data_IF_857996313587
#
_entry.id   IF_857996313587
#
_cell.length_a   1.000
_cell.length_b   1.000
_cell.length_c   1.000
_cell.angle_alpha   90.00
_cell.angle_beta   90.00
_cell.angle_gamma   90.00
#
_symmetry.space_group_name_H-M   'P 1'
#
loop_
_entity.id
_entity.type
_entity.pdbx_description
1 polymer ?
#
# COMPACT_ATOMS: atom_id res chain seq x y z
N UNK A 1 -17.29 -5.92 -33.39
CA UNK A 1 -16.13 -4.71 -33.77
C UNK A 1 -16.23 -3.38 -33.09
N UNK A 2 -16.30 -3.20 -31.55
CA UNK A 2 -16.24 -2.68 -30.84
C UNK A 2 -15.05 -1.97 -30.45
N UNK A 3 -14.60 -0.83 -31.11
CA UNK A 3 -13.62 -0.09 -30.37
C UNK A 3 -13.41 0.07 -29.36
N UNK A 4 -12.73 -0.47 -28.28
CA UNK A 4 -12.21 -0.27 -26.78
C UNK A 4 -11.72 0.89 -26.87
N UNK A 5 -12.21 1.99 -26.35
CA UNK A 5 -11.71 3.70 -26.48
C UNK A 5 -10.74 3.22 -25.22
N UNK A 6 -9.78 2.76 -25.46
CA UNK A 6 -8.21 3.71 -24.05
C UNK A 6 -8.44 4.46 -23.84
N UNK A 7 -8.80 5.14 -22.70
CA UNK A 7 -8.72 6.20 -21.85
C UNK A 7 -7.21 6.82 -21.58
N UNK A 8 -6.79 7.34 -22.04
CA UNK A 8 -5.57 7.67 -21.60
C UNK A 8 -5.32 8.61 -20.93
N UNK A 9 -5.36 8.45 -19.56
CA UNK A 9 -5.54 9.42 -19.30
C UNK A 9 -3.94 9.33 -17.75
N UNK A 10 -3.02 10.10 -17.98
CA UNK A 10 -1.83 10.30 -17.37
C UNK A 10 -1.74 10.57 -15.96
N UNK A 11 -2.27 9.49 -15.24
CA UNK A 11 -1.89 9.61 -13.93
C UNK A 11 -0.86 9.38 -13.56
N UNK A 12 -0.09 9.08 -12.41
CA UNK A 12 1.68 9.43 -12.22
C UNK A 12 1.94 8.20 -12.80
N UNK A 13 3.02 8.40 -13.60
CA UNK A 13 4.20 7.35 -14.34
C UNK A 13 5.22 8.63 -14.36
N UNK A 14 6.38 7.34 -14.43
CA UNK A 14 7.10 6.27 -14.88
C UNK A 14 7.55 5.56 -13.25
N UNK A 15 6.44 4.49 -12.52
CA UNK A 15 7.08 3.57 -11.98
C UNK A 15 5.43 3.38 -11.47
N UNK A 16 5.26 1.82 -11.14
CA UNK A 16 3.68 1.45 -10.57
C UNK A 16 3.63 1.28 -9.36
N UNK A 17 4.71 2.37 -8.66
CA UNK A 17 5.61 2.49 -7.07
C UNK A 17 5.23 4.09 -6.86
N UNK A 18 4.54 4.11 -5.74
CA UNK A 18 4.66 5.33 -4.74
C UNK A 18 4.93 5.02 -3.21
N UNK A 19 4.96 6.07 -2.94
CA UNK A 19 5.08 6.48 -1.20
C UNK A 19 4.31 7.25 -0.79
N UNK A 20 2.96 6.29 0.42
CA UNK A 20 2.08 6.95 1.13
C UNK A 20 3.13 7.41 2.45
N UNK A 21 2.65 8.69 3.06
CA UNK A 21 3.46 9.53 4.04
C UNK A 21 2.74 10.59 4.94
N UNK A 22 2.73 11.02 6.18
CA UNK A 22 1.97 12.11 6.67
C UNK A 22 3.13 12.80 7.93
N UNK A 23 2.41 14.15 7.63
CA UNK A 23 3.08 14.93 9.44
C UNK A 23 3.04 13.94 10.76
N UNK A 24 1.98 13.61 10.86
CA UNK A 24 1.68 12.77 11.94
C UNK A 24 2.61 12.06 13.11
N UNK A 25 3.73 11.31 11.91
CA UNK A 25 4.68 10.36 12.27
C UNK A 25 5.57 10.76 13.14
N UNK A 26 6.14 9.76 14.16
CA UNK A 26 7.36 10.57 15.48
C UNK A 26 8.64 9.90 14.51
N UNK A 27 8.39 9.47 13.49
CA UNK A 27 9.71 9.31 12.57
C UNK A 27 10.44 10.41 11.94
N UNK A 28 9.63 11.21 11.52
CA UNK A 28 10.02 12.44 10.28
C UNK A 28 9.35 11.50 8.70
N UNK A 29 8.61 10.78 9.37
CA UNK A 29 7.98 9.96 7.71
C UNK A 29 8.18 10.98 6.41
N UNK A 30 7.25 12.05 6.56
CA UNK A 30 6.85 12.68 5.34
C UNK A 30 7.95 13.23 4.95
N UNK A 31 9.37 14.05 5.84
CA UNK A 31 10.48 15.05 5.05
C UNK A 31 11.19 13.62 4.11
N UNK A 32 11.56 12.39 5.19
CA UNK A 32 11.86 11.13 4.76
C UNK A 32 11.59 10.89 2.86
N UNK A 33 10.53 10.90 3.23
CA UNK A 33 9.74 10.01 1.88
C UNK A 33 9.59 11.64 0.77
N UNK A 34 9.11 12.86 1.22
CA UNK A 34 9.65 13.33 0.22
C UNK A 34 11.34 13.82 -0.43
N UNK A 35 12.10 13.88 0.45
CA UNK A 35 13.10 13.62 -0.22
C UNK A 35 13.93 12.60 -0.99
N UNK A 36 13.45 11.40 -0.39
CA UNK A 36 13.46 10.29 -1.46
C UNK A 36 12.79 10.24 -2.69
N UNK A 37 11.34 10.67 -2.59
CA UNK A 37 10.70 10.60 -4.29
C UNK A 37 10.74 11.88 -4.99
N UNK A 38 11.32 12.74 -4.45
CA UNK A 38 12.21 14.00 -5.48
C UNK A 38 13.70 13.55 -6.34
N UNK A 39 14.41 12.99 -4.84
CA UNK A 39 15.10 12.27 -5.74
C UNK A 39 15.67 11.40 -7.28
N UNK A 40 14.16 10.49 -6.65
CA UNK A 40 14.32 9.49 -7.10
C UNK A 40 13.15 9.10 -8.23
N UNK A 41 12.09 10.35 -8.72
CA UNK A 41 10.96 10.74 -8.96
C UNK A 41 9.90 9.49 -9.17
N UNK A 42 9.70 9.43 -7.93
CA UNK A 42 8.75 8.34 -7.00
C UNK A 42 7.36 9.06 -6.47
N UNK A 43 6.56 8.54 -7.25
CA UNK A 43 5.16 9.47 -7.01
C UNK A 43 4.95 9.33 -5.07
N UNK A 44 4.98 10.81 -4.52
CA UNK A 44 4.64 10.69 -3.12
C UNK A 44 2.83 10.73 -2.85
N UNK A 45 2.40 9.97 -1.89
CA UNK A 45 1.08 10.41 -1.48
C UNK A 45 0.89 10.72 -0.12
N UNK A 46 0.43 12.48 0.08
CA UNK A 46 0.00 13.03 1.64
C UNK A 46 -1.15 12.29 2.02
N UNK A 47 -0.99 11.43 3.15
CA UNK A 47 -2.72 11.43 3.73
C UNK A 47 -2.60 11.65 4.91
N UNK A 48 -3.32 12.69 5.16
CA UNK A 48 -3.35 13.59 6.12
C UNK A 48 -5.02 14.66 5.96
N UNK A 49 -5.27 14.90 7.28
CA UNK A 49 -6.59 16.12 7.49
C UNK A 49 -5.75 17.76 7.03
N UNK A 50 -4.65 17.95 6.95
CA UNK A 50 -3.70 19.14 6.39
C UNK A 50 -3.16 18.55 5.02
N UNK A 51 -3.56 17.65 4.27
CA UNK A 51 -2.81 16.81 2.91
C UNK A 51 -2.94 18.28 1.96
N UNK A 52 -3.74 19.03 1.59
CA UNK A 52 -3.53 20.42 0.82
C UNK A 52 -2.75 21.49 1.21
N UNK A 53 -2.47 21.56 2.35
CA UNK A 53 -1.44 22.53 2.59
C UNK A 53 -0.21 22.24 2.16
N UNK A 54 -0.07 20.74 3.15
CA UNK A 54 1.37 20.08 3.20
C UNK A 54 2.03 19.80 1.54
N UNK A 55 1.11 19.39 0.97
CA UNK A 55 1.40 18.98 -0.69
C UNK A 55 2.00 20.17 -1.19
N UNK A 56 0.86 21.21 -1.08
CA UNK A 56 1.48 22.90 -1.39
C UNK A 56 3.09 22.98 -1.32
N UNK A 57 3.38 23.10 -0.33
CA UNK A 57 4.63 23.09 0.41
C UNK A 57 5.57 22.08 -0.17
N UNK A 58 5.80 20.77 -0.63
CA UNK A 58 6.28 19.62 -1.13
C UNK A 58 6.22 19.84 -2.21
N UNK A 59 5.27 20.76 -3.42
CA UNK A 59 5.52 20.61 -4.54
C UNK A 59 6.30 21.86 -4.81
N UNK A 60 6.14 23.08 -4.06
CA UNK A 60 7.08 24.05 -4.06
C UNK A 60 8.67 23.74 -3.65
N UNK A 61 8.75 23.12 -3.45
CA UNK A 61 10.28 22.16 -2.94
C UNK A 61 10.63 21.27 -3.78
N UNK A 62 9.87 21.24 -5.10
CA UNK A 62 10.03 20.59 -5.84
C UNK A 62 9.92 18.89 -6.47
N UNK A 63 9.18 18.37 -5.41
CA UNK A 63 8.50 17.08 -5.55
C UNK A 63 7.15 16.93 -6.98
N UNK A 64 7.95 15.96 -7.57
CA UNK A 64 7.53 15.67 -9.34
C UNK A 64 6.03 15.22 -9.03
N UNK A 65 5.80 14.35 -8.57
CA UNK A 65 4.42 13.82 -8.73
C UNK A 65 3.82 13.69 -7.09
N UNK A 66 2.53 14.34 -6.42
CA UNK A 66 2.31 14.10 -5.59
C UNK A 66 0.31 13.89 -5.76
N UNK A 67 0.28 12.96 -4.47
CA UNK A 67 -1.06 12.81 -4.47
C UNK A 67 -2.11 13.19 -3.30
N UNK A 68 -2.96 13.90 -3.36
CA UNK A 68 -3.92 14.15 -2.01
C UNK A 68 -4.43 13.03 -1.39
N UNK A 69 -4.72 13.28 -0.39
CA UNK A 69 -5.43 12.08 0.70
C UNK A 69 -6.01 12.86 2.01
N UNK A 70 -7.21 13.63 2.05
CA UNK A 70 -7.77 14.23 3.05
C UNK A 70 -7.96 13.29 4.40
N UNK A 71 -8.43 12.22 4.13
CA UNK A 71 -8.22 11.25 5.17
C UNK A 71 -9.53 11.25 5.78
N UNK A 72 -10.56 11.35 5.46
CA UNK A 72 -11.81 11.40 5.84
C UNK A 72 -12.51 10.22 6.25
N UNK A 73 -11.76 8.58 5.24
CA UNK A 73 -12.01 7.76 5.61
C UNK A 73 -11.45 6.99 7.03
N UNK A 74 -10.22 8.00 7.28
CA UNK A 74 -10.68 7.68 8.40
C UNK A 74 -10.67 8.10 10.02
N UNK A 75 -11.37 9.50 9.81
CA UNK A 75 -12.26 9.81 10.92
C UNK A 75 -13.80 9.42 11.45
N UNK A 76 -14.59 9.09 9.92
CA UNK A 76 -15.64 8.63 9.98
C UNK A 76 -16.49 7.72 8.88
N UNK A 77 -17.04 6.70 9.24
CA UNK A 77 -17.79 5.63 8.70
C UNK A 77 -18.70 6.58 7.55
N UNK A 78 -19.34 6.28 6.56
CA UNK A 78 -20.07 6.43 5.38
C UNK A 78 -21.37 5.94 5.69
N UNK A 79 -22.41 6.36 5.33
CA UNK A 79 -23.73 5.95 5.64
C UNK A 79 -24.02 6.32 4.01
N UNK A 80 -25.34 5.88 3.85
CA UNK A 80 -26.33 6.28 2.47
C UNK A 80 -26.36 7.65 2.44
N UNK A 81 -26.75 8.54 3.71
CA UNK A 81 -27.17 9.87 3.46
C UNK A 81 -25.75 10.68 3.52
N UNK A 82 -24.89 10.25 3.98
CA UNK A 82 -23.27 10.42 3.76
C UNK A 82 -22.21 9.85 3.45
N UNK A 83 -22.31 9.73 2.52
CA UNK A 83 -21.21 8.52 1.62
C UNK A 83 -19.75 9.03 1.55
N UNK A 84 -19.20 10.48 1.49
CA UNK A 84 -18.72 11.83 1.06
C UNK A 84 -18.45 12.78 2.28
N UNK A 85 -17.62 13.46 2.90
CA UNK A 85 -17.35 14.35 3.80
C UNK A 85 -18.44 15.75 2.88
N UNK A 86 -18.61 15.57 1.82
CA UNK A 86 -19.69 17.23 0.94
C UNK A 86 -20.93 16.98 1.27
N UNK A 87 -21.35 15.53 1.68
CA UNK A 87 -22.52 15.40 2.18
C UNK A 87 -22.80 15.62 3.60
N UNK A 88 -22.23 15.70 4.58
CA UNK A 88 -22.33 16.18 5.91
C UNK A 88 -22.58 17.57 5.56
N UNK A 89 -23.96 18.13 5.94
CA UNK A 89 -24.24 19.50 5.68
C UNK A 89 -24.56 19.71 4.67
N UNK A 90 -25.22 21.09 4.20
CA UNK A 90 -25.08 21.79 3.27
C UNK A 90 -24.07 22.25 2.09
N UNK A 91 -24.34 21.33 1.22
CA UNK A 91 -23.15 21.33 0.20
C UNK A 91 -23.04 23.00 -0.21
N UNK A 92 -21.95 23.11 0.01
CA UNK A 92 -21.11 24.84 -0.47
C UNK A 92 -20.38 24.64 -1.85
N UNK A 93 -20.16 22.95 -2.33
CA UNK A 93 -19.71 23.31 -3.59
C UNK A 93 -20.36 21.51 -4.30
N UNK A 94 -19.94 21.22 -5.15
CA UNK A 94 -20.31 19.98 -5.74
C UNK A 94 -18.79 19.25 -5.91
N UNK A 95 -18.88 18.02 -5.99
CA UNK A 95 -17.52 17.30 -5.93
C UNK A 95 -16.30 17.95 -7.08
N UNK A 96 -16.62 18.12 -8.11
CA UNK A 96 -15.76 18.61 -9.32
C UNK A 96 -15.35 19.79 -8.78
N UNK A 97 -16.22 21.18 -8.28
CA UNK A 97 -16.05 22.30 -7.32
C UNK A 97 -15.05 22.03 -6.52
N UNK A 98 -14.97 21.19 -5.58
CA UNK A 98 -13.96 20.83 -4.62
C UNK A 98 -12.87 20.20 -4.92
N UNK A 99 -13.06 19.24 -5.86
CA UNK A 99 -11.77 18.57 -6.18
C UNK A 99 -11.14 20.05 -7.09
N UNK A 100 -11.32 20.62 -7.67
CA UNK A 100 -11.01 21.49 -8.88
C UNK A 100 -9.73 22.76 -7.59
N UNK A 101 -10.83 23.39 -7.00
CA UNK A 101 -10.38 23.80 -5.38
C UNK A 101 -8.94 23.30 -4.71
N UNK A 102 -9.22 22.28 -4.63
CA UNK A 102 -8.06 21.40 -3.58
C UNK A 102 -6.87 21.48 -4.70
N UNK A 103 -6.99 20.56 -6.09
CA UNK A 103 -5.83 20.91 -7.12
C UNK A 103 -5.17 21.90 -7.21
N UNK A 104 -5.99 22.80 -7.68
CA UNK A 104 -5.31 24.39 -7.41
C UNK A 104 -4.49 24.89 -6.16
N UNK A 105 -4.99 24.75 -5.14
CA UNK A 105 -4.31 25.04 -4.28
C UNK A 105 -3.03 24.33 -3.84
N UNK A 106 -3.11 23.06 -3.62
CA UNK A 106 -2.05 22.06 -3.58
C UNK A 106 -0.80 22.11 -4.93
N UNK A 107 -1.84 22.25 -6.22
CA UNK A 107 -1.03 21.79 -7.57
C UNK A 107 -0.86 20.44 -7.24
N UNK A 108 -1.32 19.76 -6.60
CA UNK A 108 -0.94 17.71 -6.61
C UNK A 108 -1.30 17.60 -8.27
N UNK A 109 -0.75 16.10 -8.29
CA UNK A 109 -0.69 16.03 -9.54
C UNK A 109 -1.79 14.85 -9.62
N UNK A 110 -3.14 14.41 -8.20
CA UNK A 110 -3.81 13.99 -8.44
C UNK A 110 -4.64 13.84 -7.11
N UNK A 111 -5.67 13.68 -6.72
CA UNK A 111 -6.72 13.53 -5.69
C UNK A 111 -7.46 12.63 -5.17
N UNK A 112 -7.59 11.80 -4.08
CA UNK A 112 -8.33 11.20 -3.90
C UNK A 112 -10.10 11.79 -3.63
N UNK A 113 -11.08 11.21 -3.79
CA UNK A 113 -12.63 11.87 -3.24
C UNK A 113 -12.74 11.37 -1.68
N UNK A 114 -13.19 12.30 -1.23
CA UNK A 114 -13.30 13.07 0.08
C UNK A 114 -13.97 11.87 0.92
N UNK A 115 -13.99 10.48 0.58
CA UNK A 115 -14.93 9.20 0.60
C UNK A 115 -14.31 9.26 2.53
N UNK A 116 -16.20 8.58 3.00
CA UNK A 116 -16.05 8.12 4.04
C UNK A 116 -15.70 6.14 4.30
N UNK A 117 -15.10 5.93 5.02
CA UNK A 117 -15.09 4.28 5.40
C UNK A 117 -16.51 3.52 5.26
N UNK A 118 -16.64 2.69 4.41
CA UNK A 118 -17.47 1.69 4.26
C UNK A 118 -17.46 0.49 4.65
N UNK A 119 -18.32 0.37 5.60
CA UNK A 119 -18.33 -0.78 6.65
C UNK A 119 -18.33 -2.04 5.94
N UNK A 120 -17.83 -3.27 6.67
CA UNK A 120 -17.62 -4.93 5.85
C UNK A 120 -19.63 -5.11 5.16
N UNK A 121 -19.86 -5.32 4.15
CA UNK A 121 -21.19 -6.05 4.22
C UNK A 121 -22.61 -5.01 3.95
N UNK A 122 -21.81 -3.76 3.97
CA UNK A 122 -22.55 -2.21 4.24
C UNK A 122 -22.81 -1.83 2.36
N UNK A 123 -23.53 -2.94 1.88
CA UNK A 123 -23.02 -2.68 0.07
C UNK A 123 -23.85 -1.50 -0.27
N UNK A 124 -25.24 -0.99 0.36
CA UNK A 124 -25.79 0.28 0.14
C UNK A 124 -25.33 1.51 0.20
N UNK A 125 -24.62 1.32 1.13
CA UNK A 125 -23.38 2.16 1.42
C UNK A 125 -22.24 2.34 0.32
N UNK A 126 -21.72 0.85 0.33
CA UNK A 126 -20.65 1.45 -1.25
C UNK A 126 -21.12 1.99 -2.40
N UNK A 127 -22.76 1.78 -2.65
CA UNK A 127 -23.59 1.96 -3.94
C UNK A 127 -23.56 3.43 -3.64
N UNK A 128 -24.12 3.64 -2.60
CA UNK A 128 -24.32 5.67 -1.93
C UNK A 128 -22.62 6.39 -2.57
N UNK A 129 -21.48 5.83 -1.78
CA UNK A 129 -20.06 5.83 -1.85
C UNK A 129 -20.11 6.02 -3.76
N UNK A 130 -19.96 4.66 -4.28
CA UNK A 130 -19.99 5.03 -5.61
C UNK A 130 -20.44 5.48 -6.33
N UNK A 131 -22.13 6.01 -6.56
CA UNK A 131 -22.73 7.01 -7.34
C UNK A 131 -22.57 8.31 -6.61
N UNK A 132 -22.01 8.94 -5.29
CA UNK A 132 -21.54 10.29 -4.93
C UNK A 132 -20.51 10.26 -5.73
N UNK A 133 -19.78 9.89 -6.55
CA UNK A 133 -18.69 9.65 -7.39
C UNK A 133 -18.89 9.68 -8.63
N UNK A 134 -19.33 9.15 -9.44
CA UNK A 134 -19.96 8.69 -10.56
C UNK A 134 -19.82 9.96 -11.63
N UNK A 135 -20.55 11.05 -10.91
CA UNK A 135 -20.37 12.00 -12.31
C UNK A 135 -19.73 12.98 -12.30
N UNK A 136 -18.57 12.71 -11.84
CA UNK A 136 -17.44 13.64 -12.03
C UNK A 136 -16.64 13.69 -12.66
N UNK A 137 -16.11 14.94 -13.31
CA UNK A 137 -15.76 15.23 -14.40
C UNK A 137 -14.20 15.51 -14.47
N UNK A 138 -13.85 15.66 -13.31
CA UNK A 138 -12.43 15.96 -12.92
C UNK A 138 -11.59 15.56 -13.53
N UNK A 139 -10.31 15.23 -14.15
CA UNK A 139 -9.53 13.79 -14.55
C UNK A 139 -8.71 13.37 -13.66
N UNK A 140 -7.77 14.75 -13.01
CA UNK A 140 -6.98 14.21 -11.84
C UNK A 140 -7.82 13.50 -10.58
N UNK A 141 -8.87 13.40 -10.81
CA UNK A 141 -9.63 13.25 -9.39
C UNK A 141 -10.00 11.36 -9.12
N UNK A 142 -9.29 10.43 -8.42
CA UNK A 142 -9.03 9.43 -8.52
C UNK A 142 -10.54 9.06 -7.02
N UNK A 143 -11.54 7.77 -7.42
CA UNK A 143 -12.51 7.32 -6.70
C UNK A 143 -12.45 6.73 -5.79
N UNK A 144 -12.10 6.93 -4.52
CA UNK A 144 -11.49 6.25 -3.10
C UNK A 144 -12.47 5.06 -2.46
N UNK A 145 -12.37 4.04 -2.62
CA UNK A 145 -13.37 3.21 -2.00
C UNK A 145 -12.14 2.71 -0.75
N UNK A 146 -12.63 2.94 0.64
CA UNK A 146 -11.70 2.63 2.39
C UNK A 146 -12.87 1.61 2.79
N UNK A 147 -12.32 0.73 2.77
CA UNK A 147 -13.26 -0.17 3.22
C UNK A 147 -12.32 -1.54 4.15
N UNK A 148 -12.93 -2.17 4.75
CA UNK A 148 -12.30 -3.71 5.45
C UNK A 148 -11.96 -4.74 4.60
N UNK A 149 -10.67 -5.10 5.11
CA UNK A 149 -9.69 -5.79 4.55
C UNK A 149 -10.49 -7.05 4.36
N UNK A 150 -11.46 -7.32 5.06
CA UNK A 150 -12.60 -8.53 5.12
C UNK A 150 -13.65 -8.43 3.67
N UNK A 151 -13.88 -7.54 2.94
CA UNK A 151 -13.88 -7.83 1.51
C UNK A 151 -13.34 -8.52 0.87
N UNK A 152 -12.11 -8.80 1.26
CA UNK A 152 -11.39 -9.18 0.29
C UNK A 152 -11.72 -10.72 0.36
N UNK A 153 -12.25 -11.52 1.75
CA UNK A 153 -12.36 -12.43 1.94
C UNK A 153 -13.29 -13.40 1.05
N UNK A 154 -13.41 -14.37 0.36
CA UNK A 154 -14.30 -15.62 -0.74
C UNK A 154 -15.70 -15.55 0.01
N UNK A 155 -15.68 -14.69 1.21
CA UNK A 155 -17.24 -14.83 1.34
C UNK A 155 -17.89 -13.52 1.33
N UNK A 156 -16.94 -12.72 1.26
CA UNK A 156 -17.72 -11.28 0.63
C UNK A 156 -16.99 -10.89 -0.49
N UNK A 157 -16.11 -11.25 -0.98
CA UNK A 157 -15.54 -10.84 -2.10
C UNK A 157 -16.23 -10.72 -3.74
N UNK A 158 -17.26 -11.45 -3.81
CA UNK A 158 -18.40 -11.91 -4.84
C UNK A 158 -19.38 -10.60 -4.94
N UNK A 159 -19.57 -10.51 -4.07
CA UNK A 159 -20.79 -9.04 -3.70
C UNK A 159 -20.52 -7.60 -3.29
N UNK A 160 -18.64 -7.45 -2.92
CA UNK A 160 -18.18 -6.52 -3.54
C UNK A 160 -17.63 -6.41 -4.66
N UNK A 161 -17.51 -7.35 -5.60
CA UNK A 161 -17.06 -7.15 -6.97
C UNK A 161 -17.83 -6.88 -7.76
N UNK A 162 -19.11 -7.41 -7.73
CA UNK A 162 -20.54 -7.46 -8.11
C UNK A 162 -20.86 -5.30 -7.81
N UNK A 163 -20.91 -4.84 -6.77
CA UNK A 163 -21.20 -3.35 -6.47
C UNK A 163 -20.10 -2.34 -7.08
N UNK A 164 -19.33 -2.61 -7.07
CA UNK A 164 -17.65 -2.35 -7.97
C UNK A 164 -17.99 -2.29 -9.96
N UNK A 165 -18.76 -3.56 -9.97
CA UNK A 165 -18.64 -3.31 -11.54
C UNK A 165 -20.08 -2.69 -12.07
N UNK A 166 -21.30 -2.32 -11.28
CA UNK A 166 -22.25 -1.11 -11.48
C UNK A 166 -22.02 0.26 -12.07
N UNK A 167 -20.77 0.63 -11.24
CA UNK A 167 -19.99 1.66 -11.03
C UNK A 167 -19.35 2.19 -12.40
N UNK A 168 -19.28 3.71 -13.44
CA UNK A 168 -19.24 3.98 -14.61
C UNK A 168 -17.61 4.23 -14.50
N UNK A 169 -17.11 3.46 -15.35
CA UNK A 169 -15.59 3.66 -15.81
C UNK A 169 -15.06 5.00 -14.78
N UNK A 170 -14.24 4.53 -13.71
CA UNK A 170 -13.61 5.71 -13.25
C UNK A 170 -12.22 5.12 -13.02
N UNK A 171 -11.18 5.97 -12.43
CA UNK A 171 -10.14 5.51 -11.62
C UNK A 171 -10.49 4.73 -10.38
N UNK A 172 -10.05 3.67 -10.27
CA UNK A 172 -10.09 3.51 -8.62
C UNK A 172 -9.02 3.32 -7.40
N UNK A 173 -9.41 3.87 -6.52
CA UNK A 173 -8.17 3.33 -5.43
C UNK A 173 -8.83 2.45 -4.56
N UNK A 174 -8.09 1.88 -3.72
CA UNK A 174 -8.53 1.00 -2.51
C UNK A 174 -7.59 1.10 -1.65
N UNK A 175 -8.53 0.88 -0.24
CA UNK A 175 -7.88 1.56 1.15
C UNK A 175 -8.11 -0.11 1.93
N UNK A 176 -7.65 -0.92 2.00
CA UNK A 176 -7.88 -1.93 2.76
C UNK A 176 -7.37 -2.15 4.34
N UNK A 177 -8.76 -1.59 5.21
CA UNK A 177 -8.42 -1.05 6.33
C UNK A 177 -9.03 -2.60 7.65
N UNK A 178 -7.69 -3.15 8.50
CA UNK A 178 -8.04 -3.87 9.38
C UNK A 178 -7.47 -3.21 10.93
N UNK A 179 -7.33 -3.99 11.98
CA UNK A 179 -6.73 -3.86 13.08
C UNK A 179 -5.36 -4.01 12.76
N UNK A 180 -5.02 -5.12 11.70
CA UNK A 180 -3.42 -5.81 12.20
C UNK A 180 -3.26 -6.33 11.05
N UNK A 181 -2.02 -5.78 10.11
CA UNK A 181 -1.76 -6.77 8.88
C UNK A 181 -2.76 -6.98 8.29
N UNK A 182 -3.58 -5.97 7.46
CA UNK A 182 -4.99 -6.04 6.76
C UNK A 182 -4.81 -7.18 5.38
N UNK A 183 -3.87 -7.29 5.34
CA UNK A 183 -3.72 -7.70 3.56
C UNK A 183 -2.95 -9.59 4.14
N UNK A 184 -2.21 -9.71 5.51
CA UNK A 184 -1.43 -10.71 5.78
C UNK A 184 -2.12 -11.90 5.67
N UNK A 185 -2.99 -12.49 5.09
CA UNK A 185 -3.53 -13.77 4.80
C UNK A 185 -4.10 -14.37 3.56
N UNK A 186 -3.96 -15.74 3.34
CA UNK A 186 -4.02 -16.15 2.13
C UNK A 186 -5.48 -15.97 1.48
N UNK A 187 -6.21 -15.95 2.29
CA UNK A 187 -7.95 -15.48 1.56
C UNK A 187 -8.23 -13.97 0.54
N UNK A 188 -7.12 -13.39 1.65
CA UNK A 188 -7.65 -11.56 1.60
C UNK A 188 -6.71 -11.38 -0.22
N UNK A 189 -5.11 -12.34 0.36
CA UNK A 189 -4.22 -11.96 -1.07
C UNK A 189 -4.88 -12.43 -2.25
N UNK A 190 -5.39 -13.54 -2.48
CA UNK A 190 -6.19 -14.05 -3.01
C UNK A 190 -7.19 -13.51 -3.72
N UNK A 191 -7.86 -12.85 -2.74
CA UNK A 191 -9.49 -11.97 -3.21
C UNK A 191 -8.61 -10.49 -3.92
N UNK A 192 -7.46 -10.11 -3.51
CA UNK A 192 -6.37 -8.76 -4.23
C UNK A 192 -6.33 -9.02 -5.54
N UNK A 193 -5.84 -10.49 -5.76
CA UNK A 193 -5.68 -10.88 -7.37
C UNK A 193 -6.69 -11.06 -8.09
N UNK A 194 -8.21 -11.30 -7.70
CA UNK A 194 -8.98 -11.52 -8.18
C UNK A 194 -9.54 -9.98 -8.72
N UNK A 195 -9.42 -8.57 -7.30
CA UNK A 195 -10.03 -7.75 -7.80
C UNK A 195 -9.16 -6.92 -8.81
N UNK A 196 -8.18 -7.20 -8.73
CA UNK A 196 -7.03 -6.98 -9.96
C UNK A 196 -6.87 -7.33 -11.14
N UNK A 197 -7.48 -8.73 -11.43
CA UNK A 197 -7.94 -9.14 -12.50
C UNK A 197 -9.31 -8.76 -13.22
N UNK A 198 -10.21 -8.40 -12.16
CA UNK A 198 -11.60 -8.07 -12.96
C UNK A 198 -11.93 -6.51 -13.10
N UNK A 199 -10.52 -5.34 -11.96
CA UNK A 199 -10.57 -4.15 -12.45
C UNK A 199 -8.93 -3.65 -12.38
N UNK A 200 -8.66 -4.03 -13.57
CA UNK A 200 -7.02 -4.22 -14.04
C UNK A 200 -6.82 -2.39 -14.13
N UNK A 201 -5.59 -1.92 -13.74
CA UNK A 201 -5.24 -0.46 -13.44
C UNK A 201 -5.55 0.64 -12.11
N UNK A 202 -6.75 -0.44 -11.97
CA UNK A 202 -6.59 -0.27 -9.80
C UNK A 202 -5.36 0.23 -8.56
N UNK A 203 -5.82 1.42 -8.21
CA UNK A 203 -4.94 1.72 -7.05
C UNK A 203 -4.78 1.10 -5.82
N UNK A 204 -3.71 0.71 -5.27
CA UNK A 204 -3.60 -0.05 -3.57
C UNK A 204 -2.61 0.58 -3.16
N UNK A 205 -3.27 1.37 -1.35
CA UNK A 205 -3.06 2.41 -1.05
C UNK A 205 -2.71 1.54 -0.02
N UNK A 206 -1.55 2.51 0.93
CA UNK A 206 -0.99 1.90 2.22
C UNK A 206 -1.04 0.67 2.71
N UNK A 207 0.00 -0.10 1.63
CA UNK A 207 0.11 -1.58 1.81
C UNK A 207 1.67 -1.82 2.29
N UNK A 208 2.03 -3.02 2.77
CA UNK A 208 3.63 -3.51 2.78
C UNK A 208 3.99 -3.81 1.49
N UNK A 209 5.81 -3.85 1.39
CA UNK A 209 5.97 -3.90 0.31
C UNK A 209 5.80 -5.23 -0.63
N UNK A 210 5.60 -6.63 0.19
CA UNK A 210 5.32 -7.93 -0.49
C UNK A 210 4.03 -8.10 -1.10
N UNK A 211 3.22 -7.05 -0.55
CA UNK A 211 1.92 -7.26 -0.65
C UNK A 211 1.79 -5.86 -1.91
N UNK A 212 2.78 -5.36 -1.88
CA UNK A 212 2.52 -3.79 -3.47
C UNK A 212 3.36 -4.79 -4.38
N UNK A 213 4.35 -5.23 -4.29
CA UNK A 213 5.11 -5.83 -5.37
C UNK A 213 4.17 -7.13 -5.83
N UNK A 214 3.08 -7.86 -5.19
CA UNK A 214 2.13 -8.59 -5.71
C UNK A 214 1.15 -8.12 -6.32
N UNK A 215 0.28 -6.28 -5.77
CA UNK A 215 -0.28 -6.04 -6.98
C UNK A 215 0.13 -5.78 -8.15
N UNK A 216 1.71 -5.09 -8.19
CA UNK A 216 2.00 -4.92 -9.43
C UNK A 216 2.26 -5.91 -10.46
N UNK A 217 2.05 -7.24 -9.78
CA UNK A 217 2.47 -8.38 -10.60
C UNK A 217 1.49 -8.84 -11.26
N UNK A 218 0.13 -8.05 -10.77
CA UNK A 218 -1.36 -8.59 -11.08
C UNK A 218 -1.96 -8.00 -11.33
N UNK A 219 -1.38 -6.71 -11.94
CA UNK A 219 -2.20 -5.65 -12.94
C UNK A 219 -2.48 -4.25 -12.65
N UNK A 220 -2.39 -3.73 -11.01
CA UNK A 220 -2.67 -2.38 -10.30
C UNK A 220 -1.69 -1.61 -11.03
N UNK A 221 -2.52 -0.59 -11.14
CA UNK A 221 -2.04 0.76 -12.39
C UNK A 221 -1.25 1.70 -11.47
N UNK A 222 -1.46 1.51 -10.10
CA UNK A 222 -0.15 2.37 -9.12
C UNK A 222 -0.55 1.46 -7.67
N UNK A 223 0.89 1.87 -6.98
CA UNK A 223 0.19 1.21 -5.97
C UNK A 223 1.45 2.32 -4.92
N UNK A 224 0.99 2.48 -3.77
CA UNK A 224 1.50 3.04 -2.62
C UNK A 224 1.75 2.26 -1.03
N UNK A 225 3.19 2.06 -1.11
CA UNK A 225 3.89 1.52 0.19
C UNK A 225 3.98 2.80 1.04
N UNK A 226 3.78 2.54 2.09
CA UNK A 226 3.57 2.75 3.54
C UNK A 226 4.91 2.88 4.02
N UNK A 227 5.16 4.53 3.89
CA UNK A 227 6.52 5.35 4.48
C UNK A 227 7.04 4.70 6.41
N UNK A 228 5.85 4.08 7.02
CA UNK A 228 5.87 3.97 7.99
C UNK A 228 4.96 2.25 8.69
N UNK A 229 4.72 1.55 9.27
CA UNK A 229 3.79 0.78 9.64
C UNK A 229 2.47 1.21 9.83
N UNK A 230 2.39 2.15 10.74
CA UNK A 230 1.01 3.17 10.70
C UNK A 230 0.21 3.35 9.20
N UNK A 231 0.91 3.15 8.33
CA UNK A 231 1.04 3.64 6.89
C UNK A 231 0.61 2.63 5.84
N UNK A 232 1.60 1.41 6.09
CA UNK A 232 1.55 -0.29 5.82
C UNK A 232 0.21 -0.80 6.31
N UNK A 233 -0.55 -0.24 7.52
CA UNK A 233 -1.68 -0.79 8.12
C UNK A 233 -2.98 -0.12 8.07
N UNK A 234 -3.19 0.67 6.86
CA UNK A 234 -4.44 1.51 7.57
C UNK A 234 -5.30 1.06 8.19
N UNK A 235 -5.61 1.54 9.30
CA UNK A 235 -6.93 0.94 10.39
C UNK A 235 -7.95 1.91 9.70
N UNK A 236 -9.63 1.43 10.65
CA UNK A 236 -10.65 1.22 10.58
C UNK A 236 -11.25 2.52 11.38
N UNK A 237 -12.42 3.63 11.21
CA UNK A 237 -12.62 4.55 12.01
C UNK A 237 -12.74 3.94 13.49
N UNK A 238 -12.17 4.50 14.78
CA UNK A 238 -12.23 4.09 15.79
C UNK A 238 -11.86 2.26 16.69
N UNK A 239 -10.82 2.67 15.69
CA UNK A 239 -9.96 1.22 15.84
C UNK A 239 -8.95 1.58 17.22
N UNK A 240 -9.24 1.88 18.42
CA UNK A 240 -8.06 2.08 19.37
C UNK A 240 -7.00 0.83 19.10
N UNK A 241 -5.54 1.79 19.19
CA UNK A 241 -4.60 1.20 19.38
C UNK A 241 -3.64 0.11 18.21
N UNK A 242 -2.54 0.21 18.63
CA UNK A 242 -1.56 -0.93 17.51
C UNK A 242 -0.57 0.01 18.88
N UNK A 243 -0.37 -0.82 20.22
CA UNK A 243 0.88 -0.49 20.84
C UNK A 243 2.08 -0.97 19.50
N UNK A 244 3.11 -0.10 19.93
CA UNK A 244 4.22 -0.66 18.73
C UNK A 244 4.70 -1.84 19.42
N UNK A 245 4.98 -2.75 18.56
CA UNK A 245 5.19 -4.30 18.23
C UNK A 245 6.64 -4.23 18.75
N UNK A 246 7.40 -2.85 18.22
CA UNK A 246 8.60 -2.90 18.22
C UNK A 246 8.77 -2.05 19.61
N UNK A 247 10.29 -2.65 20.26
CA UNK A 247 10.87 -1.58 21.77
C UNK A 247 11.53 -0.57 21.08
N UNK A 248 10.99 0.92 21.87
CA UNK A 248 11.64 1.53 21.56
C UNK A 248 10.81 2.73 20.04
N UNK A 249 9.82 2.14 19.70
CA UNK A 249 8.65 2.61 18.28
C UNK A 249 9.95 2.28 17.28
N UNK A 250 10.73 1.84 16.87
CA UNK A 250 11.31 1.26 15.83
C UNK A 250 10.61 0.93 14.63
N UNK A 251 10.67 1.49 13.39
CA UNK A 251 10.65 0.94 12.14
C UNK A 251 11.11 -0.41 11.97
N UNK A 252 10.83 -1.23 11.73
CA UNK A 252 11.19 -2.63 11.07
C UNK A 252 11.76 -2.33 9.83
N UNK A 253 12.69 -2.90 9.88
CA UNK A 253 14.19 -2.76 9.08
C UNK A 253 13.59 -4.42 7.67
N UNK A 254 13.48 -3.46 6.33
CA UNK A 254 12.88 -4.99 5.20
C UNK A 254 14.52 -5.27 4.70
N UNK A 255 14.31 -6.28 4.44
CA UNK A 255 15.92 -7.28 4.35
C UNK A 255 15.37 -7.94 2.83
N UNK A 256 15.69 -7.52 1.38
CA UNK A 256 15.35 -7.98 0.64
C UNK A 256 15.79 -9.90 0.62
N UNK A 257 17.36 -10.01 0.68
CA UNK A 257 17.05 -11.45 0.69
C UNK A 257 16.05 -12.57 1.22
N UNK A 258 15.32 -12.16 2.36
CA UNK A 258 14.27 -12.76 3.20
C UNK A 258 13.10 -12.28 3.01
N UNK A 259 13.22 -11.19 1.95
CA UNK A 259 11.51 -10.68 1.61
C UNK A 259 10.78 -10.40 2.90
N UNK A 260 11.45 -10.10 4.26
CA UNK A 260 10.56 -9.84 5.46
C UNK A 260 11.24 -8.86 5.89
N UNK A 261 10.28 -7.89 7.14
CA UNK A 261 10.67 -7.03 7.41
C UNK A 261 10.56 -7.23 9.40
N UNK A 262 11.26 -7.05 9.87
CA UNK A 262 12.09 -7.04 10.94
C UNK A 262 12.73 -6.08 11.97
N UNK A 263 12.51 -6.17 13.21
CA UNK A 263 13.41 -5.09 14.35
C UNK A 263 14.66 -5.66 14.20
N UNK A 264 15.89 -4.33 13.53
CA UNK A 264 17.53 -4.56 13.39
C UNK A 264 17.90 -5.44 14.00
N UNK A 265 17.78 -5.53 15.39
CA UNK A 265 17.99 -6.21 16.29
C UNK A 265 18.26 -8.21 16.34
N UNK A 266 17.19 -8.27 15.47
CA UNK A 266 16.63 -9.69 15.15
C UNK A 266 17.29 -9.84 13.94
N UNK A 267 18.28 -9.04 12.94
CA UNK A 267 19.25 -9.31 11.68
C UNK A 267 20.83 -9.43 12.18
N UNK A 268 20.87 -8.40 13.63
CA UNK A 268 22.06 -8.41 14.65
C UNK A 268 22.41 -10.05 14.67
N UNK A 269 21.39 -10.96 15.14
CA UNK A 269 21.68 -11.55 15.65
C UNK A 269 21.89 -12.78 14.72
N UNK A 270 21.04 -12.62 13.70
CA UNK A 270 20.78 -13.76 12.29
C UNK A 270 22.64 -13.37 11.51
N UNK A 271 22.89 -12.47 11.43
CA UNK A 271 23.75 -11.72 10.67
C UNK A 271 25.23 -12.03 11.90
N UNK A 272 25.33 -12.49 12.91
CA UNK A 272 26.64 -11.89 13.99
C UNK A 272 27.67 -12.60 13.42
N UNK A 273 27.88 -13.78 12.92
CA UNK A 273 28.97 -14.84 12.52
C UNK A 273 29.40 -14.94 10.26
N UNK A 274 27.98 -13.95 10.05
CA UNK A 274 28.41 -14.09 8.46
C UNK A 274 28.15 -12.40 8.23
N UNK A 275 28.74 -12.41 6.80
CA UNK A 275 28.44 -10.95 6.24
C UNK A 275 26.94 -10.58 5.89
N UNK A 276 26.59 -9.52 6.79
CA UNK A 276 25.44 -9.25 6.59
C UNK A 276 24.86 -8.46 5.22
N UNK A 277 23.82 -8.60 4.96
CA UNK A 277 23.58 -7.63 3.40
C UNK A 277 23.34 -6.29 3.15
N UNK A 278 24.33 -5.77 2.52
CA UNK A 278 24.23 -4.01 2.50
C UNK A 278 23.30 -3.77 1.23
N UNK A 279 23.31 -2.27 1.67
CA UNK A 279 22.09 -1.69 0.79
C UNK A 279 22.88 -0.36 0.28
N UNK A 280 23.18 -0.49 -1.23
CA UNK A 280 24.38 0.47 -1.79
C UNK A 280 23.75 1.88 -1.98
N UNK A 281 22.47 2.18 -1.59
CA UNK A 281 22.39 3.46 -1.75
C UNK A 281 22.27 3.99 0.05
N UNK A 282 22.16 3.00 0.70
CA UNK A 282 22.46 3.66 2.10
C UNK A 282 23.72 3.82 2.31
N UNK A 283 24.72 3.00 1.60
CA UNK A 283 26.20 2.91 2.05
C UNK A 283 26.27 2.08 3.62
N UNK A 284 25.63 0.84 3.96
CA UNK A 284 25.51 0.69 4.99
C UNK A 284 25.01 -1.00 5.27
N UNK A 285 25.24 -1.76 6.03
CA UNK A 285 25.69 -3.10 6.32
C UNK A 285 23.79 -3.18 7.14
N UNK A 286 22.93 -4.08 7.07
CA UNK A 286 21.34 -3.81 7.47
C UNK A 286 21.61 -4.27 8.67
N UNK A 287 22.53 -4.78 9.49
CA UNK A 287 22.46 -5.53 10.58
C UNK A 287 22.86 -4.83 11.56
N UNK A 288 23.72 -3.05 11.35
CA UNK A 288 24.07 -2.42 12.22
C UNK A 288 23.05 -1.10 12.26
N UNK A 289 22.05 -0.98 12.16
CA UNK A 289 21.11 -0.33 12.46
C UNK A 289 20.49 -0.51 14.00
N UNK A 290 20.51 0.78 14.59
CA UNK A 290 20.06 0.77 16.11
C UNK A 290 19.12 1.42 16.29
N UNK A 291 18.26 1.07 17.58
CA UNK A 291 16.82 1.64 18.26
C UNK A 291 17.23 3.57 18.25
N UNK A 292 17.87 4.13 17.41
CA UNK A 292 18.20 5.34 17.95
C UNK A 292 17.36 6.29 17.38
N UNK A 293 17.16 7.79 17.22
CA UNK A 293 16.19 8.65 16.82
C UNK A 293 17.03 8.94 15.12
N UNK A 294 18.33 9.09 15.29
CA UNK A 294 19.06 8.83 14.36
C UNK A 294 18.85 7.53 13.39
N UNK A 295 18.63 6.88 13.82
CA UNK A 295 18.33 5.63 12.90
C UNK A 295 16.75 5.48 12.23
N UNK A 296 15.79 5.29 13.35
CA UNK A 296 14.83 5.90 12.22
C UNK A 296 14.31 6.45 10.97
N UNK A 297 14.49 7.55 11.09
CA UNK A 297 14.47 7.89 9.54
C UNK A 297 15.29 6.96 8.02
N UNK A 298 16.87 6.93 8.99
CA UNK A 298 17.25 6.20 8.03
C UNK A 298 16.69 4.78 7.80
N UNK A 299 16.14 4.03 8.89
CA UNK A 299 15.23 2.57 8.65
C UNK A 299 14.09 2.87 7.14
N UNK A 300 13.18 3.53 7.07
CA UNK A 300 12.64 4.49 6.37
C UNK A 300 12.94 4.13 5.17
N UNK A 301 14.06 5.13 4.84
CA UNK A 301 14.67 5.80 3.99
C UNK A 301 15.44 4.48 3.32
N UNK A 302 15.95 3.62 3.95
CA UNK A 302 16.37 2.23 3.44
C UNK A 302 15.03 1.66 3.02
N UNK A 303 13.89 0.81 3.62
CA UNK A 303 12.79 0.54 3.19
C UNK A 303 12.10 1.16 2.02
N UNK A 304 12.62 2.49 1.89
CA UNK A 304 11.80 3.29 0.41
C UNK A 304 12.72 2.73 -1.00
N UNK A 305 14.41 2.72 -0.71
CA UNK A 305 15.17 2.35 -1.36
C UNK A 305 14.70 0.84 -1.80
N UNK A 306 14.41 -0.22 -0.87
CA UNK A 306 14.35 -1.23 -0.86
C UNK A 306 12.87 -1.46 -1.68
N UNK A 307 11.99 -0.87 -1.16
CA UNK A 307 10.48 -1.14 -2.20
C UNK A 307 10.84 -0.86 -3.82
N UNK A 308 11.58 0.51 -3.94
CA UNK A 308 11.62 1.01 -5.58
C UNK A 308 12.40 -0.21 -6.08
N UNK A 309 13.70 -0.58 -5.27
CA UNK A 309 14.61 -1.23 -6.22
C UNK A 309 13.69 -2.98 -6.59
N UNK A 310 13.02 -3.15 -5.52
CA UNK A 310 11.95 -4.17 -5.91
C UNK A 310 11.12 -3.91 -7.34
N UNK A 311 10.44 -3.41 -6.83
CA UNK A 311 9.10 -2.81 -8.40
C UNK A 311 9.62 -2.62 -9.13
N UNK A 312 11.20 -1.70 -9.34
CA UNK A 312 11.77 -1.75 -10.52
C UNK A 312 12.35 -2.96 -11.57
N UNK A 313 13.18 -4.30 -10.32
CA UNK A 313 12.90 -5.49 -10.92
C UNK A 313 11.71 -6.16 -11.36
N UNK A 314 10.57 -6.02 -10.92
CA UNK A 314 9.37 -6.81 -10.94
C UNK A 314 8.95 -5.72 -12.51
N UNK A 315 8.91 -4.91 -12.68
CA UNK A 315 8.52 -3.78 -13.46
C UNK A 315 9.14 -3.99 -15.19
N UNK A 316 10.78 -3.93 -14.74
CA UNK A 316 11.34 -4.80 -15.99
C UNK A 316 11.25 -5.88 -16.18
N UNK A 317 10.54 -6.90 -15.83
CA UNK A 317 9.87 -8.32 -16.45
C UNK A 317 8.50 -7.58 -17.40
N UNK A 318 8.39 -8.84 -18.19
CA UNK A 318 7.31 -8.68 -19.10
C UNK A 318 6.19 -8.82 -18.20
N UNK A 319 4.93 -8.41 -18.45
CA UNK A 319 4.03 -8.39 -17.59
C UNK A 319 3.48 -10.16 -17.50
N UNK A 320 3.35 -10.93 -18.39
CA UNK A 320 3.00 -12.04 -18.33
C UNK A 320 4.15 -12.90 -17.59
N UNK A 321 5.07 -12.74 -17.16
CA UNK A 321 6.16 -12.92 -16.67
C UNK A 321 6.33 -12.68 -15.21
N UNK A 322 5.71 -11.16 -14.77
CA UNK A 322 5.79 -10.82 -13.82
C UNK A 322 5.70 -12.05 -12.61
N UNK A 323 4.41 -12.72 -12.73
CA UNK A 323 4.11 -13.49 -11.40
C UNK A 323 5.14 -14.61 -10.92
N UNK A 324 5.56 -15.00 -12.39
CA UNK A 324 6.82 -16.29 -12.01
C UNK A 324 7.90 -15.66 -11.76
N UNK A 325 8.06 -14.95 -11.79
CA UNK A 325 9.66 -14.26 -11.51
C UNK A 325 9.26 -13.78 -10.47
N UNK A 326 8.60 -13.44 -9.37
CA UNK A 326 8.10 -12.89 -8.02
C UNK A 326 7.92 -14.55 -7.40
N UNK A 327 7.50 -14.90 -7.99
CA UNK A 327 7.18 -16.42 -6.86
C UNK A 327 8.84 -16.85 -6.99
N UNK A 328 9.52 -17.11 -7.80
CA UNK A 328 11.27 -17.42 -7.53
C UNK A 328 11.57 -17.12 -6.15
N UNK A 329 11.41 -15.75 -6.70
CA UNK A 329 12.09 -14.70 -5.88
C UNK A 329 11.51 -15.04 -4.09
N UNK A 330 10.45 -15.06 -3.99
CA UNK A 330 9.51 -15.64 -2.69
C UNK A 330 9.98 -16.82 -2.11
N UNK A 331 10.31 -17.91 -3.35
CA UNK A 331 10.86 -19.14 -2.80
C UNK A 331 11.95 -19.29 -2.23
N UNK A 332 12.95 -18.49 -3.01
CA UNK A 332 14.45 -18.03 -2.56
C UNK A 332 14.76 -17.94 -1.01
N UNK A 333 13.75 -16.52 -1.08
CA UNK A 333 13.59 -15.97 0.29
C UNK A 333 13.45 -16.70 1.44
N UNK A 334 11.73 -17.62 1.62
CA UNK A 334 11.24 -18.65 1.74
C UNK A 334 12.00 -19.43 2.29
N UNK A 335 12.98 -20.17 1.26
CA UNK A 335 13.92 -20.98 1.59
C UNK A 335 15.76 -20.17 2.55
N UNK A 336 15.51 -19.23 2.42
CA UNK A 336 16.69 -18.25 3.11
C UNK A 336 16.71 -18.33 4.62
N UNK A 337 15.34 -18.12 5.08
CA UNK A 337 14.47 -18.24 6.48
C UNK A 337 14.99 -19.43 7.08
N UNK A 338 14.92 -20.68 6.01
CA UNK A 338 15.22 -21.83 7.25
C UNK A 338 16.63 -22.38 7.17
N UNK A 339 17.34 -21.07 6.18
CA UNK A 339 18.59 -21.26 6.42
C UNK A 339 19.60 -20.22 7.64
N UNK A 340 18.71 -19.45 7.57
CA UNK A 340 18.78 -18.36 9.08
C UNK A 340 18.57 -18.74 10.44
N UNK A 341 17.80 -19.61 10.74
CA UNK A 341 16.88 -19.85 11.65
C UNK A 341 17.70 -21.48 11.85
N UNK A 342 17.66 -21.41 13.10
CA UNK A 342 18.38 -22.78 13.71
C UNK A 342 17.86 -24.14 13.42
N UNK A 343 18.39 -25.34 13.17
CA UNK A 343 18.10 -26.37 12.61
C UNK A 343 16.56 -27.00 13.26
N UNK A 344 16.61 -26.79 14.85
CA UNK A 344 15.53 -27.15 15.52
C UNK A 344 14.51 -26.00 15.90
N UNK A 345 14.79 -24.74 15.10
CA UNK A 345 13.76 -23.86 14.88
C UNK A 345 12.68 -23.97 14.24
N UNK A 346 11.36 -23.17 14.86
CA UNK A 346 10.43 -23.13 13.33
C UNK A 346 11.05 -21.89 12.65
N UNK A 347 10.41 -22.09 11.22
CA UNK A 347 10.63 -21.07 10.14
C UNK A 347 9.99 -20.02 10.43
N UNK A 348 10.16 -18.96 10.86
CA UNK A 348 9.66 -17.65 11.16
C UNK A 348 9.52 -16.73 9.86
N UNK A 349 9.36 -17.22 9.04
CA UNK A 349 8.92 -16.13 7.98
C UNK A 349 8.21 -15.32 8.10
N UNK A 350 7.86 -14.07 7.28
CA UNK A 350 6.68 -13.20 7.41
C UNK A 350 5.45 -13.70 6.52
N UNK A 351 4.07 -13.21 7.31
CA UNK A 351 3.02 -13.45 7.02
C UNK A 351 2.36 -13.89 5.66
N UNK A 352 3.15 -12.54 4.98
CA UNK A 352 2.24 -12.56 3.92
C UNK A 352 3.23 -13.18 2.93
N UNK A 353 4.89 -13.00 3.09
CA UNK A 353 5.66 -14.30 2.22
C UNK A 353 5.17 -15.26 2.44
N UNK A 354 4.60 -16.22 3.69
CA UNK A 354 4.35 -17.04 3.62
C UNK A 354 2.78 -17.54 3.02
N UNK A 355 2.15 -17.22 3.27
CA UNK A 355 0.60 -16.88 2.08
C UNK A 355 0.72 -16.85 1.17
N UNK A 356 1.51 -15.84 0.01
CA UNK A 356 2.08 -15.51 -1.33
C UNK A 356 2.58 -16.54 -1.80
N UNK A 357 3.81 -17.42 -1.29
CA UNK A 357 4.20 -18.40 -1.36
C UNK A 357 3.20 -19.60 -1.81
N UNK A 358 2.35 -20.20 -0.22
CA UNK A 358 1.44 -20.72 -0.65
C UNK A 358 0.45 -20.70 -1.90
N UNK A 359 -0.32 -19.08 -2.03
CA UNK A 359 -0.68 -19.06 -2.97
C UNK A 359 -0.41 -19.12 -5.10
N UNK A 360 1.23 -18.82 -4.51
CA UNK A 360 1.82 -19.33 -6.18
C UNK A 360 2.13 -20.81 -6.35
N UNK A 361 1.94 -21.89 -5.57
CA UNK A 361 1.70 -23.01 -5.90
C UNK A 361 1.01 -23.89 -6.44
N UNK A 362 1.14 -24.51 -7.33
CA UNK A 362 0.61 -25.35 -8.55
C UNK A 362 -0.47 -26.28 -8.03
N UNK A 363 0.26 -27.14 -6.76
CA UNK A 363 -0.11 -28.15 -5.87
C UNK A 363 -1.20 -27.39 -4.73
N UNK A 364 -1.57 -26.27 -5.25
CA UNK A 364 -1.83 -25.82 -3.56
C UNK A 364 -1.39 -25.96 -2.13
N UNK A 365 -0.25 -26.44 -2.07
CA UNK A 365 -0.09 -26.68 -0.54
C UNK A 365 0.19 -26.17 0.56
N UNK A 366 0.41 -26.82 1.13
CA UNK A 366 0.12 -25.56 2.83
C UNK A 366 2.00 -25.67 3.68
N UNK A 367 2.63 -24.30 3.84
CA UNK A 367 3.82 -24.65 4.51
C UNK A 367 3.40 -24.57 6.16
N UNK A 368 4.24 -26.19 6.46
CA UNK A 368 4.21 -26.57 7.76
C UNK A 368 5.11 -25.02 8.53
N UNK A 369 5.03 -25.36 10.00
CA UNK A 369 5.76 -24.18 10.89
C UNK A 369 7.36 -24.90 10.74
N UNK A 370 8.18 -25.84 9.69
CA UNK A 370 8.94 -26.23 10.00
C UNK A 370 9.72 -25.96 8.28
N UNK A 371 8.64 -25.29 7.47
CA UNK A 371 9.00 -24.67 6.16
C UNK A 371 9.23 -25.78 5.66
N UNK A 372 8.06 -26.73 5.43
CA UNK A 372 8.22 -27.78 4.36
C UNK A 372 6.90 -27.96 3.94
N UNK A 373 6.36 -28.17 2.99
CA UNK A 373 5.63 -28.48 1.88
C UNK A 373 4.75 -29.51 2.47
N UNK A 374 3.43 -29.13 2.49
CA UNK A 374 2.65 -30.38 3.21
C UNK A 374 1.24 -30.27 1.99
#
# INVERSE_FOLDING_TARGET
MSDSASMDLPLPTPENLGVVASETSTCNELAVATEHCTTTNTALMVSSTDAVREVASIRAAGCPAVVVDTRHWHAATATEAAPTELHDGLPLYDLDEWATAALDASHATAILTPSRFVPLGQRQVLQAVLAATAEATVPNLVTLVATDAAALDSRHLADFLDDLANTPARQLAFIFADKRTPLASYDRLRGLRTLLQRFPGSWIIGVDILTATDAIAHGAGWVAVGASSARRWPRRPGDTGGQPLAKGFLPGLFLRPVLDTRSPDVYADWYANSPSPFCDQCNRPLDLFEATDFDKPNIIRHNLHAARDLAAEITAQPADQRPGWLNQQRVEAFLRHASLSSQAAPVEADRTLRALCELDDPEMRETSPAGRWK
#
